data_IF_822702135832
#
_entry.id   IF_822702135832
#
_cell.length_a   1.000
_cell.length_b   1.000
_cell.length_c   1.000
_cell.angle_alpha   90.00
_cell.angle_beta   90.00
_cell.angle_gamma   90.00
#
_symmetry.space_group_name_H-M   'P 1'
#
loop_
_entity.id
_entity.type
_entity.pdbx_description
1 polymer ?
#
# COMPACT_ATOMS: atom_id res chain seq x y z
N UNK A 1 -1.95 -5.98 2.13
CA UNK A 1 -1.68 -4.95 3.05
C UNK A 1 -0.49 -5.56 3.54
N UNK A 2 -0.09 -6.56 4.58
CA UNK A 2 1.32 -6.81 4.89
C UNK A 2 2.29 -6.85 4.39
N UNK A 3 2.23 -7.73 3.18
CA UNK A 3 3.07 -7.91 2.15
C UNK A 3 3.71 -6.32 1.68
N UNK A 4 2.71 -5.68 1.61
CA UNK A 4 3.04 -3.89 0.68
C UNK A 4 4.15 -3.31 2.11
N UNK A 5 3.82 -3.73 3.09
CA UNK A 5 4.32 -3.00 4.57
C UNK A 5 5.86 -3.70 4.76
N UNK A 6 5.67 -4.84 4.46
CA UNK A 6 7.09 -5.72 4.11
C UNK A 6 7.91 -5.33 2.82
N UNK A 7 7.45 -4.83 1.88
CA UNK A 7 8.14 -4.45 0.48
C UNK A 7 8.90 -3.37 0.64
N UNK A 8 8.09 -2.40 1.83
CA UNK A 8 8.16 -0.98 2.06
C UNK A 8 9.66 -0.59 2.97
N UNK A 9 9.49 -2.03 4.09
CA UNK A 9 10.54 -1.85 4.69
C UNK A 9 11.82 -2.49 4.22
N UNK A 10 11.73 -3.53 3.56
CA UNK A 10 13.28 -3.84 2.67
C UNK A 10 13.30 -3.20 1.81
N UNK A 11 12.76 -2.12 0.96
CA UNK A 11 12.61 -1.06 0.04
C UNK A 11 14.07 -0.19 0.69
N UNK A 12 13.62 0.53 1.85
CA UNK A 12 13.99 1.58 2.50
C UNK A 12 15.61 0.92 3.08
N UNK A 13 15.62 -0.87 3.74
CA UNK A 13 16.60 -1.22 3.76
C UNK A 13 17.68 -1.00 2.66
N UNK A 14 17.20 -1.35 1.88
CA UNK A 14 17.79 -1.43 0.50
C UNK A 14 18.68 -0.14 0.04
N UNK A 15 17.53 0.90 -0.11
CA UNK A 15 18.14 2.98 0.02
C UNK A 15 19.51 2.90 0.96
N UNK A 16 19.16 2.38 2.76
CA UNK A 16 20.53 2.42 3.15
C UNK A 16 21.45 1.93 2.70
N UNK A 17 21.48 0.54 2.38
CA UNK A 17 22.60 -0.21 2.04
C UNK A 17 23.53 0.53 0.68
N UNK A 18 22.82 1.33 0.13
CA UNK A 18 22.93 2.10 -1.10
C UNK A 18 23.61 3.54 -0.18
N UNK A 19 23.58 3.99 0.54
CA UNK A 19 24.20 5.20 0.80
C UNK A 19 22.86 6.05 0.59
N UNK A 20 21.69 5.77 0.19
CA UNK A 20 20.60 6.98 -0.55
C UNK A 20 19.95 7.21 0.98
N UNK A 21 19.31 6.66 1.53
CA UNK A 21 19.04 7.25 3.25
C UNK A 21 20.21 7.25 4.48
N UNK A 22 19.74 8.08 4.55
CA UNK A 22 21.04 8.49 5.73
C UNK A 22 20.40 8.87 7.07
N UNK A 23 19.16 8.69 7.56
CA UNK A 23 18.50 8.32 8.71
C UNK A 23 18.86 7.01 9.58
N UNK A 24 18.74 6.93 10.73
CA UNK A 24 18.36 5.75 11.43
C UNK A 24 17.15 4.93 10.73
N UNK A 25 17.97 3.14 10.25
CA UNK A 25 16.54 2.56 10.31
C UNK A 25 15.61 1.79 11.38
N UNK A 26 16.23 2.53 12.55
CA UNK A 26 15.24 1.86 13.75
C UNK A 26 15.01 0.17 13.71
N UNK A 27 13.61 0.32 14.06
CA UNK A 27 13.14 -1.46 13.98
C UNK A 27 12.56 -1.45 12.62
N UNK A 28 12.85 -2.06 12.03
CA UNK A 28 11.79 -2.35 10.69
C UNK A 28 11.17 -3.60 10.74
N UNK A 29 9.68 -3.10 11.87
CA UNK A 29 8.78 -4.25 11.73
C UNK A 29 7.44 -3.63 11.14
N UNK A 30 6.71 -4.94 10.55
CA UNK A 30 5.21 -4.10 10.27
C UNK A 30 4.64 -5.09 11.84
N UNK A 31 3.61 -3.62 12.36
CA UNK A 31 2.62 -3.84 13.01
C UNK A 31 1.66 -3.75 12.79
N UNK A 32 0.38 -5.11 13.39
CA UNK A 32 -0.45 -4.61 13.00
C UNK A 32 -1.51 -5.00 14.35
N UNK A 33 -2.60 -4.07 14.52
CA UNK A 33 -3.09 -3.31 15.89
C UNK A 33 -5.05 -3.57 15.24
N UNK A 34 -5.16 -3.83 16.75
CA UNK A 34 -7.09 -4.49 16.85
C UNK A 34 -7.26 -3.13 17.47
N UNK A 35 -8.32 -2.30 17.30
CA UNK A 35 -9.00 -1.58 18.07
C UNK A 35 -10.58 -1.77 17.85
N UNK A 36 -10.79 -2.67 18.73
CA UNK A 36 -12.52 -2.67 18.87
C UNK A 36 -13.52 -1.79 18.87
N UNK A 37 -12.97 -1.15 20.03
CA UNK A 37 -13.89 0.28 20.02
C UNK A 37 -14.42 1.00 18.76
N UNK A 38 -13.40 1.36 18.20
CA UNK A 38 -12.87 2.25 17.17
C UNK A 38 -13.27 1.09 15.59
N UNK A 39 -13.65 0.37 15.97
CA UNK A 39 -13.72 -0.92 14.88
C UNK A 39 -12.68 -0.87 14.08
N UNK A 40 -11.77 -0.43 14.02
CA UNK A 40 -10.35 -0.04 13.10
C UNK A 40 -9.27 -1.34 13.48
N UNK A 41 -8.91 -1.67 12.26
CA UNK A 41 -7.26 -2.77 11.85
C UNK A 41 -6.51 -1.73 11.41
N UNK A 42 -5.13 -1.30 11.89
CA UNK A 42 -4.12 -0.77 11.37
C UNK A 42 -3.14 -0.92 11.02
N UNK A 43 -2.50 -1.58 9.81
CA UNK A 43 -0.85 -1.89 9.46
C UNK A 43 -0.10 -0.79 9.33
N UNK A 44 0.78 -1.02 10.37
CA UNK A 44 2.17 0.46 10.43
C UNK A 44 3.07 -0.55 10.20
N UNK A 45 4.19 0.36 9.01
CA UNK A 45 5.14 0.05 9.32
C UNK A 45 5.97 1.02 9.23
N UNK A 46 8.22 0.71 9.47
CA UNK A 46 8.38 2.00 9.00
C UNK A 46 9.49 1.76 8.35
N UNK A 47 8.70 1.79 6.95
CA UNK A 47 9.20 1.68 5.32
C UNK A 47 9.57 2.77 4.90
N UNK A 48 9.40 3.05 3.49
CA UNK A 48 10.10 4.34 3.01
C UNK A 48 9.13 5.44 2.55
N UNK A 49 8.02 4.92 3.05
CA UNK A 49 6.68 5.89 2.61
C UNK A 49 6.08 6.63 1.64
N UNK A 50 5.24 7.39 1.61
CA UNK A 50 5.26 8.17 0.11
C UNK A 50 4.80 9.29 0.66
N UNK A 51 4.97 10.43 -0.37
CA UNK A 51 4.85 11.34 -0.56
C UNK A 51 3.16 11.44 -0.78
N UNK A 52 2.11 12.68 -0.74
CA UNK A 52 0.66 13.24 -1.69
C UNK A 52 1.19 12.96 -3.23
N UNK A 53 2.21 13.30 -3.88
CA UNK A 53 2.55 12.88 -5.24
C UNK A 53 2.32 11.32 -5.77
N UNK A 54 3.00 10.86 -4.62
CA UNK A 54 3.11 8.96 -4.77
C UNK A 54 1.91 8.64 -4.15
N UNK A 55 1.04 8.75 -3.54
CA UNK A 55 0.10 8.19 -3.52
C UNK A 55 -1.16 9.00 -4.20
N UNK A 56 -0.93 9.89 -4.94
CA UNK A 56 -1.78 10.39 -5.88
C UNK A 56 -1.72 9.28 -6.87
N UNK A 57 -0.18 8.97 -7.42
CA UNK A 57 0.25 8.74 -8.46
C UNK A 57 -0.45 7.29 -8.51
N UNK A 58 0.11 6.30 -7.21
CA UNK A 58 0.32 4.87 -6.94
C UNK A 58 -0.87 4.46 -6.64
N UNK A 59 -1.46 4.92 -6.08
CA UNK A 59 -3.39 4.51 -4.92
C UNK A 59 -4.16 5.22 -5.86
N UNK A 60 -4.29 6.44 -7.01
CA UNK A 60 -5.65 6.79 -7.25
C UNK A 60 -5.39 6.24 -8.88
N UNK A 61 -3.91 6.57 -9.70
CA UNK A 61 -4.09 6.32 -10.97
C UNK A 61 -4.08 5.25 -11.52
N UNK A 62 -3.30 4.37 -10.56
CA UNK A 62 -3.12 2.79 -10.79
C UNK A 62 -3.74 2.04 -10.66
N UNK A 63 -4.99 2.51 -9.86
CA UNK A 63 -6.01 1.66 -9.64
C UNK A 63 -7.01 1.66 -10.76
N UNK A 64 -7.20 3.02 -11.17
CA UNK A 64 -8.49 3.26 -12.55
C UNK A 64 -7.51 2.33 -13.50
N UNK A 65 -6.73 2.48 -13.56
CA UNK A 65 -5.88 2.19 -14.78
C UNK A 65 -5.90 0.15 -15.00
N UNK A 66 -5.24 -0.05 -13.67
CA UNK A 66 -4.91 -1.44 -13.53
C UNK A 66 -6.17 -2.24 -13.41
N UNK A 67 -6.95 -1.61 -12.39
CA UNK A 67 -8.55 -2.01 -12.52
C UNK A 67 -9.10 -2.65 -13.57
N UNK A 68 -9.24 -1.68 -14.33
CA UNK A 68 -10.17 -1.43 -15.94
C UNK A 68 -8.95 -2.72 -17.01
N UNK A 69 -7.85 -2.42 -17.09
CA UNK A 69 -7.22 -3.46 -18.06
C UNK A 69 -7.05 -4.67 -17.55
N UNK A 70 -7.77 -4.82 -15.95
CA UNK A 70 -7.60 -6.42 -14.99
C UNK A 70 -8.81 -6.83 -15.70
N UNK A 71 -9.88 -6.04 -15.37
CA UNK A 71 -11.06 -7.13 -15.75
C UNK A 71 -11.22 -7.17 -17.46
N UNK A 72 -10.37 -6.29 -18.70
CA UNK A 72 -10.47 -6.25 -19.45
C UNK A 72 -9.80 -8.02 -20.02
N UNK A 73 -8.44 -8.17 -19.49
CA UNK A 73 -7.55 -9.09 -20.01
C UNK A 73 -8.43 -10.18 -19.27
N UNK A 74 -9.05 -10.46 -17.78
CA UNK A 74 -9.69 -11.91 -17.69
C UNK A 74 -10.88 -11.73 -17.49
N UNK A 75 -11.79 -11.16 -18.76
CA UNK A 75 -12.97 -11.56 -18.83
C UNK A 75 -12.45 -12.66 -19.97
N UNK A 76 -11.45 -13.19 -20.67
CA UNK A 76 -11.29 -14.16 -21.68
C UNK A 76 -10.70 -15.56 -20.67
N UNK A 77 -10.56 -15.34 -19.67
CA UNK A 77 -9.47 -16.30 -19.23
C UNK A 77 -9.83 -17.51 -17.95
N UNK A 78 -9.86 -18.71 -18.19
CA UNK A 78 -10.29 -19.99 -17.58
C UNK A 78 -10.54 -20.18 -16.28
N UNK A 79 -11.21 -20.62 -15.41
CA UNK A 79 -11.53 -20.48 -13.78
C UNK A 79 -10.27 -21.10 -13.36
N UNK A 80 -9.09 -21.50 -14.19
CA UNK A 80 -7.85 -22.54 -13.24
C UNK A 80 -6.80 -21.40 -12.92
N UNK A 81 -7.23 -20.32 -13.63
CA UNK A 81 -5.86 -19.07 -13.32
C UNK A 81 -6.19 -18.09 -11.89
N UNK A 82 -7.09 -18.71 -11.36
CA UNK A 82 -7.59 -17.60 -9.87
C UNK A 82 -6.37 -17.59 -8.79
N UNK A 83 -5.99 -18.64 -8.68
CA UNK A 83 -5.38 -19.04 -7.28
C UNK A 83 -3.55 -17.82 -7.41
N UNK A 84 -3.28 -17.93 -8.58
CA UNK A 84 -1.75 -16.92 -8.71
C UNK A 84 -2.40 -15.57 -9.17
N UNK A 85 -3.11 -15.35 -8.55
CA UNK A 85 -3.50 -13.74 -9.36
C UNK A 85 -3.22 -12.93 -8.49
N UNK A 86 -3.47 -12.63 -6.88
CA UNK A 86 -3.73 -12.41 -6.09
C UNK A 86 -2.76 -11.38 -5.67
N UNK A 87 -1.30 -11.54 -6.13
CA UNK A 87 -0.30 -10.76 -5.60
C UNK A 87 0.74 -10.24 -7.14
N UNK A 88 0.01 -10.11 -7.79
CA UNK A 88 1.26 -9.51 -9.11
C UNK A 88 1.09 -7.96 -9.54
N UNK A 89 -0.39 -7.70 -9.34
CA UNK A 89 -0.79 -6.35 -9.99
C UNK A 89 -1.06 -4.93 -9.16
N UNK A 90 -0.44 -5.16 -7.88
CA UNK A 90 -0.32 -3.88 -6.83
C UNK A 90 -1.84 -3.62 -6.90
N UNK A 91 -2.54 -4.39 -7.23
CA UNK A 91 -3.99 -3.82 -6.40
C UNK A 91 -4.89 -4.74 -5.31
N UNK A 92 -3.46 -5.41 -4.45
CA UNK A 92 -3.88 -5.81 -3.38
C UNK A 92 -3.90 -5.22 -2.43
N UNK A 93 -3.75 -3.66 -2.56
CA UNK A 93 -4.57 -2.50 -1.41
C UNK A 93 -5.43 -2.68 -1.56
N UNK A 94 -6.41 -2.31 -2.99
CA UNK A 94 -7.46 -2.20 -2.91
C UNK A 94 -8.46 -3.32 -2.57
N UNK A 95 -8.14 -4.93 -1.84
CA UNK A 95 -8.65 -5.75 -1.19
C UNK A 95 -9.27 -5.56 -0.25
N UNK A 96 -8.43 -4.19 0.79
CA UNK A 96 -8.83 -3.83 1.64
C UNK A 96 -10.40 -3.07 2.06
N UNK A 97 -11.11 -2.60 0.85
CA UNK A 97 -12.47 -2.73 0.57
C UNK A 97 -13.53 -3.57 0.25
N UNK A 98 -13.16 -5.08 0.77
CA UNK A 98 -13.72 -5.88 0.60
C UNK A 98 -14.35 -5.84 2.22
N UNK A 99 -13.90 -6.10 3.36
CA UNK A 99 -13.66 -5.98 4.91
C UNK A 99 -14.17 -4.54 5.63
N UNK A 100 -13.05 -2.84 4.36
CA UNK A 100 -13.60 -1.91 5.24
C UNK A 100 -14.43 -1.27 4.46
N UNK A 101 -15.62 -0.47 5.37
CA UNK A 101 -16.27 1.13 4.82
C UNK A 101 -15.56 1.98 4.19
N UNK A 102 -14.28 2.22 5.19
CA UNK A 102 -13.39 3.24 4.85
C UNK A 102 -12.43 3.14 4.89
N UNK A 103 -10.70 3.51 4.36
CA UNK A 103 -9.80 3.21 4.51
C UNK A 103 -8.91 4.28 4.25
N UNK A 104 -7.85 4.34 4.96
CA UNK A 104 -7.15 5.43 5.24
C UNK A 104 -5.69 5.10 5.62
N UNK A 105 -4.87 6.20 4.63
CA UNK A 105 -3.64 6.00 4.29
C UNK A 105 -2.96 7.24 5.07
N UNK A 106 -1.91 7.10 6.54
CA UNK A 106 -1.00 8.21 6.74
C UNK A 106 -0.01 7.55 6.74
N UNK A 107 0.84 8.59 5.25
CA UNK A 107 2.54 8.28 5.40
C UNK A 107 3.10 9.56 4.60
N UNK A 108 4.91 8.89 5.64
CA UNK A 108 5.68 10.27 5.31
C UNK A 108 6.98 9.82 4.30
N UNK A 109 7.32 10.20 3.43
CA UNK A 109 8.42 9.69 2.40
C UNK A 109 9.39 9.50 3.47
N UNK A 110 10.65 9.35 3.50
CA UNK A 110 11.69 9.06 3.74
C UNK A 110 13.03 9.91 3.48
N UNK A 111 12.58 10.89 2.50
CA UNK A 111 13.15 11.98 1.66
C UNK A 111 12.97 13.15 3.21
N UNK A 112 14.19 13.70 3.03
CA UNK A 112 14.08 15.41 4.24
C UNK A 112 13.05 15.59 3.36
N UNK A 113 12.51 16.95 4.31
CA UNK A 113 11.52 18.05 4.12
C UNK A 113 9.94 17.34 3.97
N UNK A 114 9.69 16.38 3.45
CA UNK A 114 8.16 15.96 3.70
C UNK A 114 7.24 15.75 4.37
N UNK A 115 6.58 16.74 4.56
CA UNK A 115 5.18 16.46 4.84
C UNK A 115 4.42 15.27 4.88
N UNK A 116 3.61 14.66 6.34
CA UNK A 116 3.10 13.76 6.41
C UNK A 116 1.91 14.08 4.98
N UNK A 117 1.86 13.21 4.30
CA UNK A 117 0.26 12.93 3.38
C UNK A 117 -0.84 11.91 4.21
N UNK A 118 -1.98 12.60 3.84
CA UNK A 118 -3.11 11.68 4.27
C UNK A 118 -3.99 11.66 3.47
N UNK A 119 -4.73 10.26 3.33
CA UNK A 119 -5.36 10.06 1.93
C UNK A 119 -6.52 9.03 2.57
N UNK A 120 -7.93 9.51 2.38
CA UNK A 120 -8.68 8.79 2.63
C UNK A 120 -10.09 8.19 1.34
N UNK A 121 -10.50 6.90 1.51
CA UNK A 121 -11.68 7.16 0.81
C UNK A 121 -12.21 5.92 1.18
N UNK A 122 -13.90 5.98 0.88
CA UNK A 122 -14.74 5.29 1.22
C UNK A 122 -15.40 3.86 0.38
N UNK A 123 -14.52 4.00 -0.98
CA UNK A 123 -14.62 2.84 -1.66
C UNK A 123 -15.82 3.06 -2.47
N UNK A 124 -16.61 4.36 -2.74
CA UNK A 124 -18.11 4.60 -3.57
C UNK A 124 -17.56 5.38 -4.59
N UNK A 125 -18.09 4.76 -6.15
CA UNK A 125 -17.52 5.73 -7.35
C UNK A 125 -18.35 6.61 -7.70
#
# INVERSE_FOLDING_TARGET
LVSNAVDATQKLKSLAALGEYKGELGELKVRVTVDKDARKITISDHGLGMTADEIKKYINQIAFSGATEFVEKYKEKDAQAKDQIIGQFGLGFYSAFMVAKEVEIWSQSYKEDTLTAHWTCDGST
#
